data_IF_044838048784
#
_entry.id   IF_044838048784
#
_cell.length_a   1.000
_cell.length_b   1.000
_cell.length_c   1.000
_cell.angle_alpha   90.00
_cell.angle_beta   90.00
_cell.angle_gamma   90.00
#
_symmetry.space_group_name_H-M   'P 1'
#
loop_
_entity.id
_entity.type
_entity.pdbx_description
1 polymer ?
#
# COMPACT_ATOMS: atom_id res chain seq x y z
N UNK A 1 49.72 37.41 34.17
CA UNK A 1 50.16 37.57 32.46
C UNK A 1 50.62 36.05 31.99
N UNK A 2 49.70 35.27 31.27
CA UNK A 2 49.14 35.40 29.74
C UNK A 2 48.31 34.37 29.36
N UNK A 3 47.16 34.50 29.57
CA UNK A 3 46.35 33.32 28.73
C UNK A 3 46.42 32.83 27.65
N UNK A 4 46.70 31.63 27.06
CA UNK A 4 46.47 31.01 26.13
C UNK A 4 44.96 30.67 25.77
N UNK A 5 44.65 31.04 24.54
CA UNK A 5 43.06 30.90 24.16
C UNK A 5 42.55 29.69 23.27
N UNK A 6 41.61 28.86 24.18
CA UNK A 6 40.49 27.53 22.98
C UNK A 6 40.18 28.41 21.53
N UNK A 7 41.08 28.05 19.89
CA UNK A 7 40.37 28.20 19.47
C UNK A 7 39.08 27.67 19.08
N UNK A 8 37.60 28.60 18.53
CA UNK A 8 36.87 28.13 17.97
C UNK A 8 36.79 27.29 16.59
N UNK A 9 35.76 26.39 16.17
CA UNK A 9 35.82 25.92 15.07
C UNK A 9 34.47 27.15 14.21
N UNK A 10 34.85 27.25 12.99
CA UNK A 10 34.84 28.44 12.20
C UNK A 10 33.19 27.67 11.59
N UNK A 11 32.30 28.63 11.08
CA UNK A 11 30.92 28.82 10.76
C UNK A 11 30.38 27.74 8.95
N UNK A 12 31.02 26.74 8.97
CA UNK A 12 31.31 26.57 7.79
C UNK A 12 29.79 24.95 7.64
N UNK A 13 29.30 24.59 8.80
CA UNK A 13 28.56 23.78 8.98
C UNK A 13 27.10 24.47 9.22
N UNK A 14 26.84 25.51 9.03
CA UNK A 14 25.33 26.11 9.17
C UNK A 14 24.91 26.68 7.27
N UNK A 15 26.16 27.46 6.83
CA UNK A 15 25.31 27.34 4.96
C UNK A 15 24.92 26.23 4.36
N UNK A 16 25.75 24.77 4.39
CA UNK A 16 25.29 23.90 3.52
C UNK A 16 23.97 23.38 3.75
N UNK A 17 24.02 23.11 5.53
CA UNK A 17 22.17 23.29 5.62
C UNK A 17 21.11 24.10 5.24
N UNK A 18 21.42 25.58 5.60
CA UNK A 18 20.61 26.32 4.75
C UNK A 18 20.33 26.43 3.38
N UNK A 19 21.61 26.08 2.93
CA UNK A 19 21.53 25.65 0.98
C UNK A 19 20.76 24.56 1.03
N UNK A 20 20.69 23.70 1.26
CA UNK A 20 19.90 22.50 1.20
C UNK A 20 18.75 22.97 1.34
N UNK A 21 18.11 23.63 2.31
CA UNK A 21 16.80 24.19 2.48
C UNK A 21 16.31 25.06 2.10
N UNK A 22 17.06 25.98 1.27
CA UNK A 22 16.99 26.40 0.28
C UNK A 22 16.71 26.09 -0.96
N UNK A 23 17.13 25.20 -1.15
CA UNK A 23 17.14 24.23 -2.50
C UNK A 23 15.97 23.14 -2.80
N UNK A 24 15.29 22.96 -1.56
CA UNK A 24 14.16 22.38 -1.32
C UNK A 24 12.88 23.13 -1.09
N UNK A 25 13.29 24.05 -1.14
CA UNK A 25 12.48 25.68 -0.88
C UNK A 25 12.50 25.64 -2.35
N UNK A 26 13.58 26.48 -3.28
CA UNK A 26 12.92 26.11 -4.35
C UNK A 26 12.96 25.19 -5.32
N UNK A 27 12.70 23.80 -4.86
CA UNK A 27 12.47 22.69 -5.96
C UNK A 27 10.79 22.56 -5.66
N UNK A 28 10.53 22.46 -4.27
CA UNK A 28 9.18 22.09 -3.92
C UNK A 28 8.40 23.85 -4.04
N UNK A 29 8.95 24.54 -3.52
CA UNK A 29 8.06 26.13 -3.60
C UNK A 29 6.88 26.20 -4.39
N UNK A 30 7.18 25.80 -5.57
CA UNK A 30 6.32 26.51 -6.46
C UNK A 30 5.33 25.34 -6.20
N UNK A 31 5.39 23.92 -5.98
CA UNK A 31 4.58 22.78 -5.70
C UNK A 31 3.65 23.45 -4.26
N UNK A 32 4.26 23.77 -3.42
CA UNK A 32 4.21 24.21 -1.93
C UNK A 32 3.39 25.56 -1.81
N UNK A 33 3.66 26.53 -2.69
CA UNK A 33 3.07 27.67 -3.06
C UNK A 33 1.61 27.69 -3.87
N UNK A 34 1.73 26.56 -4.93
CA UNK A 34 0.39 26.35 -5.69
C UNK A 34 -0.04 25.40 -4.45
N UNK A 35 0.17 24.98 -3.84
CA UNK A 35 -0.59 23.81 -2.79
C UNK A 35 -1.60 24.93 -1.84
N UNK A 36 -0.28 26.05 -1.65
CA UNK A 36 -1.28 27.15 -0.38
C UNK A 36 -2.53 27.66 -1.42
N UNK A 37 -2.52 28.20 -2.60
CA UNK A 37 -2.87 28.98 -3.39
C UNK A 37 -4.19 28.39 -3.53
N UNK A 38 -3.75 26.94 -4.10
CA UNK A 38 -5.14 26.03 -4.27
C UNK A 38 -5.54 25.36 -2.94
N UNK A 39 -5.26 25.51 -1.63
CA UNK A 39 -6.39 25.10 -0.87
C UNK A 39 -6.73 26.83 -0.33
N UNK A 40 -6.08 27.60 -0.55
CA UNK A 40 -7.15 28.94 -0.07
C UNK A 40 -8.41 29.14 -1.10
N UNK A 41 -8.28 28.80 -2.29
CA UNK A 41 -8.83 29.09 -3.36
C UNK A 41 -10.09 27.89 -3.34
N UNK A 42 -9.73 26.98 -2.73
CA UNK A 42 -10.83 25.83 -2.58
C UNK A 42 -11.73 26.11 -1.14
N UNK A 43 -10.69 26.75 -0.16
CA UNK A 43 -11.27 27.40 0.88
C UNK A 43 -12.19 28.30 0.74
N UNK A 44 -11.97 29.00 -0.45
CA UNK A 44 -12.88 30.39 -1.03
C UNK A 44 -14.03 29.83 -2.07
N UNK A 45 -13.82 28.43 -2.58
CA UNK A 45 -14.44 27.71 -3.10
C UNK A 45 -14.68 28.55 -5.09
N UNK A 46 -13.08 29.06 -5.19
CA UNK A 46 -12.95 29.41 -6.41
C UNK A 46 -12.85 28.59 -7.70
N UNK A 47 -12.60 26.93 -7.53
CA UNK A 47 -12.25 25.82 -7.67
C UNK A 47 -13.52 25.20 -7.57
N UNK A 48 -14.49 25.04 -8.73
CA UNK A 48 -16.04 23.94 -8.27
C UNK A 48 -14.73 22.60 -8.77
N UNK A 49 -15.08 22.30 -8.00
CA UNK A 49 -14.68 21.04 -8.05
C UNK A 49 -16.07 20.12 -8.61
N UNK A 50 -16.09 18.75 -9.38
CA UNK A 50 -17.05 18.25 -9.79
C UNK A 50 -18.19 18.12 -8.35
N UNK A 51 -19.69 18.12 -8.62
CA UNK A 51 -20.38 18.01 -7.49
C UNK A 51 -20.39 16.17 -7.23
N UNK A 52 -20.56 15.98 -6.12
CA UNK A 52 -20.10 14.40 -5.58
C UNK A 52 -21.32 13.61 -6.36
N UNK A 53 -20.92 12.49 -6.46
CA UNK A 53 -22.23 11.40 -7.14
C UNK A 53 -22.69 11.04 -6.20
N UNK A 54 -24.13 11.55 -6.50
CA UNK A 54 -25.35 11.00 -5.35
C UNK A 54 -24.73 9.33 -5.00
N UNK A 55 -25.44 9.08 -3.64
CA UNK A 55 -24.94 8.01 -2.72
C UNK A 55 -25.92 7.00 -2.98
N UNK A 56 -26.08 5.49 -3.18
CA UNK A 56 -26.62 4.74 -3.47
C UNK A 56 -27.57 4.83 -4.54
N UNK A 57 -27.14 5.22 -5.69
CA UNK A 57 -27.32 5.87 -7.11
C UNK A 57 -26.95 4.85 -8.16
N UNK A 58 -27.19 3.23 -8.67
CA UNK A 58 -27.05 2.74 -9.22
C UNK A 58 -27.01 2.83 -10.99
N UNK A 59 -26.11 2.71 -11.75
CA UNK A 59 -25.69 3.07 -12.90
C UNK A 59 -25.30 2.26 -13.96
N UNK A 60 -25.90 1.80 -15.03
CA UNK A 60 -25.01 0.57 -15.88
C UNK A 60 -23.60 1.37 -16.02
N UNK A 61 -22.78 -0.52 -16.28
CA UNK A 61 -21.53 -0.08 -16.60
C UNK A 61 -20.92 -0.90 -18.04
N UNK A 62 -21.01 -0.65 -19.10
CA UNK A 62 -19.99 -1.21 -19.83
C UNK A 62 -19.25 -2.27 -20.02
N UNK A 63 -18.98 -2.84 -19.72
CA UNK A 63 -17.92 -3.69 -19.76
C UNK A 63 -16.84 -4.00 -20.60
N UNK A 64 -15.70 -3.75 -21.28
CA UNK A 64 -14.74 -3.40 -22.63
C UNK A 64 -13.94 -4.75 -22.39
N UNK A 65 -13.56 -5.51 -23.27
CA UNK A 65 -12.72 -6.14 -23.45
C UNK A 65 -11.53 -5.22 -23.12
N UNK A 66 -10.61 -6.69 -22.48
CA UNK A 66 -9.05 -6.12 -22.66
C UNK A 66 -8.21 -7.01 -22.91
N UNK A 67 -6.89 -6.61 -23.57
CA UNK A 67 -6.36 -8.11 -24.98
C UNK A 67 -5.32 -8.76 -23.52
N UNK A 68 -5.39 -9.99 -23.56
CA UNK A 68 -4.68 -11.31 -23.02
C UNK A 68 -3.31 -11.91 -23.88
N UNK A 69 -2.50 -12.41 -23.36
CA UNK A 69 -1.45 -12.96 -24.08
C UNK A 69 -1.46 -14.61 -23.61
N UNK A 70 -2.08 -14.98 -22.12
CA UNK A 70 -2.36 -16.11 -21.67
C UNK A 70 -3.33 -16.90 -22.50
N UNK A 71 -3.06 -18.35 -22.99
CA UNK A 71 -4.55 -18.72 -23.64
C UNK A 71 -5.34 -19.26 -22.88
N UNK A 72 -6.43 -19.11 -23.25
CA UNK A 72 -7.67 -19.55 -22.50
C UNK A 72 -8.67 -18.42 -21.51
N UNK A 73 -7.36 -17.41 -21.26
CA UNK A 73 -7.56 -16.31 -20.35
C UNK A 73 -8.39 -15.33 -20.86
N UNK A 74 -9.47 -14.80 -19.91
CA UNK A 74 -10.57 -13.59 -20.38
C UNK A 74 -9.95 -12.33 -19.91
N UNK A 75 -10.02 -11.22 -19.96
CA UNK A 75 -10.03 -10.38 -19.29
C UNK A 75 -10.82 -9.22 -19.93
N UNK A 76 -11.11 -8.01 -18.71
CA UNK A 76 -12.63 -7.28 -19.08
C UNK A 76 -12.01 -6.10 -17.87
N UNK A 77 -12.04 -4.72 -18.79
CA UNK A 77 -12.46 -3.74 -18.10
C UNK A 77 -13.48 -3.56 -17.40
N UNK A 78 -13.50 -3.47 -16.20
CA UNK A 78 -14.91 -3.58 -15.36
C UNK A 78 -15.41 -2.35 -14.75
N UNK A 79 -14.49 -1.18 -15.00
CA UNK A 79 -14.61 -0.10 -14.34
C UNK A 79 -14.98 0.84 -15.51
N UNK A 80 -16.07 1.69 -15.66
CA UNK A 80 -16.32 3.06 -16.18
C UNK A 80 -15.04 4.01 -17.12
N UNK A 81 -15.39 4.51 -18.24
CA UNK A 81 -14.42 5.21 -18.83
C UNK A 81 -14.69 6.67 -18.49
N UNK A 82 -15.66 7.15 -18.02
CA UNK A 82 -15.62 8.20 -16.85
C UNK A 82 -14.77 8.93 -15.62
N UNK A 83 -14.15 8.54 -15.90
CA UNK A 83 -12.97 8.66 -14.34
C UNK A 83 -11.69 7.95 -14.09
N UNK A 84 -11.09 8.07 -12.99
CA UNK A 84 -10.19 7.31 -12.64
C UNK A 84 -10.19 6.03 -11.39
N UNK A 85 -9.99 4.94 -11.87
CA UNK A 85 -10.71 4.07 -10.83
C UNK A 85 -9.22 3.38 -10.38
N UNK A 86 -9.01 2.95 -9.04
CA UNK A 86 -8.34 1.76 -8.99
C UNK A 86 -9.05 1.03 -7.44
N UNK A 87 -8.35 -0.30 -7.48
CA UNK A 87 -8.63 -1.31 -6.46
C UNK A 87 -7.34 -1.41 -6.01
N UNK A 88 -7.64 -1.82 -3.84
CA UNK A 88 -6.24 -0.97 -3.02
C UNK A 88 -5.08 -1.34 -3.16
N UNK A 89 -4.71 -2.62 -3.16
CA UNK A 89 -3.05 -3.31 -3.24
C UNK A 89 -3.01 -4.97 -3.56
N UNK A 90 -2.15 -5.74 -4.19
CA UNK A 90 -1.72 -7.11 -4.71
C UNK A 90 -2.41 -7.88 -3.84
N UNK A 91 -2.82 -7.81 -2.21
CA UNK A 91 -2.55 -8.75 -1.13
C UNK A 91 -4.13 -8.34 -0.61
N UNK A 92 -4.67 -7.78 -1.32
CA UNK A 92 -6.05 -7.10 -0.67
C UNK A 92 -7.35 -7.51 -1.40
N UNK A 93 -7.78 -8.78 -1.26
CA UNK A 93 -9.30 -9.02 -2.58
C UNK A 93 -10.17 -8.16 -2.48
N UNK A 94 -10.63 -7.23 -3.82
CA UNK A 94 -11.49 -6.47 -3.91
C UNK A 94 -12.22 -6.81 -4.10
N UNK A 95 -12.79 -8.02 -4.53
CA UNK A 95 -14.24 -8.73 -4.22
C UNK A 95 -15.01 -9.34 -3.15
N UNK A 96 -15.72 -9.47 -2.74
CA UNK A 96 -16.59 -9.74 -2.01
C UNK A 96 -16.58 -11.11 -1.88
N UNK A 97 -16.95 -12.08 -0.61
CA UNK A 97 -17.11 -13.39 -0.29
C UNK A 97 -17.44 -13.99 -1.45
N UNK A 98 -18.87 -13.59 -1.99
CA UNK A 98 -19.77 -14.31 -2.70
C UNK A 98 -19.20 -14.46 -4.23
N UNK A 99 -17.98 -13.28 -4.30
CA UNK A 99 -17.64 -13.31 -5.79
C UNK A 99 -18.41 -12.32 -6.68
N UNK A 100 -19.58 -11.74 -6.54
CA UNK A 100 -20.41 -10.91 -7.33
C UNK A 100 -20.10 -9.17 -6.91
N UNK A 101 -19.49 -8.88 -5.80
CA UNK A 101 -19.59 -7.57 -5.94
C UNK A 101 -17.60 -6.77 -5.99
N UNK A 102 -17.63 -6.01 -6.81
CA UNK A 102 -15.68 -5.49 -6.56
C UNK A 102 -16.34 -4.13 -6.00
N UNK A 103 -15.06 -3.90 -5.04
CA UNK A 103 -14.98 -2.40 -4.25
C UNK A 103 -13.67 -1.85 -5.35
N UNK A 104 -13.89 -0.55 -5.35
CA UNK A 104 -12.75 0.34 -6.54
C UNK A 104 -12.96 1.55 -5.72
N UNK A 105 -11.60 2.29 -5.50
CA UNK A 105 -12.04 3.98 -5.51
C UNK A 105 -12.21 4.79 -6.83
N UNK A 106 -13.13 5.47 -6.77
CA UNK A 106 -12.96 6.60 -8.30
C UNK A 106 -12.32 7.81 -7.53
N UNK A 107 -11.11 8.16 -8.01
CA UNK A 107 -10.18 9.57 -7.71
C UNK A 107 -11.12 10.27 -8.59
N UNK A 108 -11.04 11.88 -7.79
CA UNK A 108 -11.65 12.98 -8.37
C UNK A 108 -10.47 13.64 -9.73
N UNK A 109 -9.20 13.23 -9.53
CA UNK A 109 -8.21 13.59 -10.04
C UNK A 109 -7.05 12.29 -10.32
N UNK A 110 -6.44 12.58 -11.08
CA UNK A 110 -4.92 11.70 -10.50
C UNK A 110 -3.65 12.21 -11.09
N UNK A 111 -3.51 13.94 -11.82
CA UNK A 111 -2.75 14.24 -11.98
C UNK A 111 -1.65 15.02 -10.82
N UNK A 112 -2.07 15.03 -10.05
CA UNK A 112 -1.52 15.40 -8.54
C UNK A 112 -2.04 14.82 -7.23
N UNK A 113 -1.28 14.31 -6.07
CA UNK A 113 -1.26 13.98 -4.49
C UNK A 113 -2.74 14.98 -4.14
N UNK A 114 -3.15 14.04 -3.19
CA UNK A 114 -4.59 14.67 -2.50
C UNK A 114 -3.85 15.84 -1.88
N UNK A 115 -4.94 16.36 -1.68
CA UNK A 115 -4.98 17.74 -0.13
C UNK A 115 -5.88 17.54 0.68
N UNK A 116 -6.13 17.72 2.04
CA UNK A 116 -7.08 18.20 2.71
C UNK A 116 -8.30 18.51 2.17
N UNK A 117 -9.35 17.71 2.27
CA UNK A 117 -10.55 17.79 1.49
C UNK A 117 -10.83 17.12 -0.04
N UNK A 118 -10.22 17.29 -0.37
CA UNK A 118 -9.87 16.86 -1.58
C UNK A 118 -10.90 15.05 -1.48
N UNK A 119 -11.98 15.31 -2.34
CA UNK A 119 -13.07 14.12 -1.73
C UNK A 119 -13.09 12.75 -2.90
N UNK A 120 -12.61 11.83 -2.91
CA UNK A 120 -12.66 10.40 -3.51
C UNK A 120 -13.96 9.64 -3.40
N UNK A 121 -14.43 8.77 -4.11
CA UNK A 121 -15.86 7.78 -4.11
C UNK A 121 -15.51 6.60 -3.93
N UNK A 122 -15.87 6.17 -3.06
CA UNK A 122 -16.09 4.24 -2.82
C UNK A 122 -17.29 4.16 -3.27
N UNK A 123 -16.40 3.22 -4.64
CA UNK A 123 -17.56 2.95 -5.35
C UNK A 123 -17.84 1.12 -5.29
N UNK A 124 -18.72 0.10 -5.64
CA UNK A 124 -18.88 -1.39 -5.60
C UNK A 124 -19.46 -1.37 -6.78
N UNK A 125 -18.76 -1.99 -7.43
CA UNK A 125 -19.48 -2.65 -8.71
C UNK A 125 -20.27 -4.22 -8.77
N UNK A 126 -21.39 -4.02 -9.04
CA UNK A 126 -22.19 -5.79 -9.53
C UNK A 126 -21.49 -6.12 -10.66
N UNK A 127 -20.70 -7.59 -10.42
CA UNK A 127 -20.01 -7.93 -12.14
C UNK A 127 -21.22 -8.71 -12.47
N UNK A 128 -22.42 -8.90 -11.87
CA UNK A 128 -23.03 -9.78 -12.12
C UNK A 128 -24.34 -8.96 -13.41
N UNK A 129 -24.78 -7.99 -12.43
CA UNK A 129 -25.68 -7.01 -13.32
C UNK A 129 -24.78 -5.41 -14.09
N UNK A 130 -23.78 -5.49 -14.17
CA UNK A 130 -22.75 -4.80 -14.66
C UNK A 130 -23.41 -3.46 -14.06
N UNK A 131 -23.69 -3.23 -12.99
CA UNK A 131 -23.92 -1.92 -12.49
C UNK A 131 -22.67 -1.31 -11.54
N UNK A 132 -22.66 -0.02 -11.26
CA UNK A 132 -21.58 0.60 -10.39
C UNK A 132 -22.94 1.72 -9.38
N UNK A 133 -22.28 1.79 -7.92
CA UNK A 133 -23.42 2.21 -7.09
C UNK A 133 -22.08 3.34 -6.47
N UNK A 134 -22.05 4.37 -6.17
CA UNK A 134 -21.11 5.37 -5.18
C UNK A 134 -22.18 5.04 -4.15
N UNK A 135 -20.87 4.54 -2.67
CA UNK A 135 -21.62 3.97 -1.87
C UNK A 135 -20.97 4.86 -0.54
N UNK A 136 -19.94 5.54 -0.60
CA UNK A 136 -19.54 6.63 0.32
C UNK A 136 -18.48 7.46 -0.39
N UNK A 137 -18.35 8.63 0.32
CA UNK A 137 -17.55 9.24 0.20
C UNK A 137 -16.18 9.99 1.10
N UNK A 138 -14.92 9.67 0.14
CA UNK A 138 -14.27 9.68 1.33
C UNK A 138 -12.86 11.35 1.44
N UNK A 139 -12.29 11.83 2.43
CA UNK A 139 -11.28 12.58 2.74
C UNK A 139 -10.02 11.98 2.72
N UNK A 140 -9.70 10.61 3.08
CA UNK A 140 -8.70 9.97 3.26
C UNK A 140 -8.64 8.48 2.29
N UNK A 141 -8.09 9.14 1.12
CA UNK A 141 -7.80 8.59 -0.05
C UNK A 141 -5.69 8.68 -0.56
N UNK A 142 -5.41 7.96 -1.17
CA UNK A 142 -4.29 7.72 -1.76
C UNK A 142 -3.86 7.49 -3.27
N UNK A 143 -2.87 7.97 -4.25
CA UNK A 143 -2.73 7.22 -5.28
C UNK A 143 -2.17 5.81 -5.63
N UNK A 144 -1.88 5.17 -4.58
CA UNK A 144 -1.49 3.45 -4.72
C UNK A 144 -2.48 3.14 -4.05
N UNK A 145 -3.01 3.43 -2.98
CA UNK A 145 -4.17 2.55 -1.90
C UNK A 145 -5.93 2.82 -2.56
N UNK A 146 -5.92 3.99 -3.11
CA UNK A 146 -6.96 4.71 -2.84
C UNK A 146 -7.73 4.72 -1.26
N UNK A 147 -8.52 4.90 -1.26
CA UNK A 147 -9.20 4.41 -0.07
C UNK A 147 -8.75 3.23 0.82
N UNK A 148 -8.22 2.76 0.32
CA UNK A 148 -7.87 0.97 1.09
C UNK A 148 -8.58 0.54 1.31
N UNK A 149 -9.33 0.26 0.66
CA UNK A 149 -11.09 -0.77 0.34
C UNK A 149 -10.65 -2.04 0.95
N UNK A 150 -11.55 -2.72 1.83
CA UNK A 150 -11.46 -3.58 2.73
C UNK A 150 -13.11 -4.55 2.65
N UNK A 151 -13.46 -5.83 1.79
CA UNK A 151 -14.74 -6.76 1.99
C UNK A 151 -14.45 -7.29 3.20
N UNK A 152 -15.39 -7.05 4.41
CA UNK A 152 -16.03 -8.19 5.42
C UNK A 152 -15.39 -9.45 4.79
N UNK A 153 -14.50 -10.52 5.37
CA UNK A 153 -13.97 -11.96 4.74
C UNK A 153 -15.33 -12.67 4.54
N UNK A 154 -16.45 -12.76 5.48
CA UNK A 154 -17.22 -13.58 5.36
C UNK A 154 -18.94 -12.60 5.06
N UNK A 155 -18.81 -11.15 4.68
CA UNK A 155 -20.05 -10.19 4.29
C UNK A 155 -20.11 -10.07 3.42
N UNK A 156 -20.88 -9.66 2.59
CA UNK A 156 -21.05 -8.98 1.12
C UNK A 156 -21.55 -7.44 0.88
N UNK A 157 -22.17 -7.55 2.65
CA UNK A 157 -22.55 -6.28 2.86
C UNK A 157 -21.89 -5.24 3.76
N UNK A 158 -20.98 -5.57 4.20
CA UNK A 158 -20.01 -4.63 4.98
C UNK A 158 -18.67 -4.71 3.85
N UNK A 159 -18.58 -3.48 3.68
CA UNK A 159 -17.22 -2.84 3.20
C UNK A 159 -16.27 -1.85 4.13
N UNK A 160 -15.13 -1.53 4.37
CA UNK A 160 -14.35 -1.03 5.04
C UNK A 160 -13.62 -0.05 4.07
N UNK A 161 -13.41 1.11 4.67
CA UNK A 161 -12.43 2.15 3.76
C UNK A 161 -11.44 3.05 5.20
N UNK A 162 -10.30 4.22 4.50
CA UNK A 162 -10.45 4.92 5.82
C UNK A 162 -10.89 6.27 4.98
N UNK A 163 -10.71 7.09 6.14
CA UNK A 163 -11.48 8.83 5.79
C UNK A 163 -10.67 9.68 6.78
N UNK A 164 -10.81 10.77 6.28
CA UNK A 164 -9.74 11.84 7.23
C UNK A 164 -10.94 12.36 8.08
N UNK A 165 -10.99 12.25 9.72
CA UNK A 165 -11.80 12.91 10.29
C UNK A 165 -11.52 12.80 11.47
N UNK A 166 -11.70 14.17 11.97
CA UNK A 166 -11.03 14.96 12.97
C UNK A 166 -9.65 15.30 13.22
N UNK A 167 -9.44 15.36 11.76
CA UNK A 167 -7.95 15.32 11.48
C UNK A 167 -7.11 14.58 11.51
N UNK A 168 -7.59 12.89 11.85
CA UNK A 168 -6.67 11.66 12.05
C UNK A 168 -7.41 11.14 10.82
N UNK A 169 -6.52 9.64 10.49
CA UNK A 169 -7.09 9.30 9.78
C UNK A 169 -7.24 8.04 10.55
N UNK A 170 -8.54 7.75 10.09
CA UNK A 170 -9.69 6.55 11.01
C UNK A 170 -10.42 5.89 9.87
N UNK A 171 -10.46 4.26 10.25
CA UNK A 171 -11.40 3.57 9.32
C UNK A 171 -13.07 4.24 9.50
N UNK A 172 -13.70 3.43 8.30
CA UNK A 172 -15.46 3.72 8.45
C UNK A 172 -15.57 2.33 7.58
N UNK A 173 -16.66 1.84 8.55
CA UNK A 173 -17.64 0.95 8.29
C UNK A 173 -18.92 1.50 7.73
N UNK A 174 -19.00 0.39 6.37
CA UNK A 174 -20.53 1.15 5.80
C UNK A 174 -21.08 -0.14 5.28
N UNK A 175 -22.10 -0.05 5.94
CA UNK A 175 -23.28 -1.41 5.80
C UNK A 175 -23.89 -0.88 4.63
N UNK A 176 -24.21 -1.52 3.19
CA UNK A 176 -24.57 -2.03 2.40
C UNK A 176 -26.19 -1.94 2.38
N UNK A 177 -26.20 -3.01 3.25
CA UNK A 177 -27.89 -3.78 3.26
C UNK A 177 -28.80 -2.31 3.86
N UNK A 178 -28.18 -1.35 5.10
CA UNK A 178 -28.74 -0.39 5.67
C UNK A 178 -28.79 0.83 5.35
N UNK A 179 -27.27 0.88 4.28
CA UNK A 179 -27.22 2.43 3.36
C UNK A 179 -26.42 3.34 4.29
N UNK A 180 -25.56 3.03 5.41
CA UNK A 180 -24.92 3.88 6.02
C UNK A 180 -23.86 3.33 6.33
N UNK A 181 -22.95 4.98 7.16
CA UNK A 181 -21.32 4.41 7.13
C UNK A 181 -21.43 4.72 8.40
N UNK A 182 -20.18 4.51 9.38
CA UNK A 182 -20.35 5.09 10.62
C UNK A 182 -18.48 4.92 10.68
N UNK A 183 -17.62 6.08 11.28
CA UNK A 183 -16.25 5.66 11.66
C UNK A 183 -16.36 4.79 12.89
N UNK A 184 -14.87 4.29 12.92
CA UNK A 184 -14.45 3.57 13.83
C UNK A 184 -13.49 4.44 14.53
N UNK A 185 -12.82 3.68 15.63
CA UNK A 185 -11.93 4.71 16.33
C UNK A 185 -10.71 4.53 16.03
N UNK A 186 -10.46 3.51 15.30
CA UNK A 186 -9.05 3.44 14.17
C UNK A 186 -8.85 3.26 12.95
N UNK A 187 -7.32 3.10 12.84
CA UNK A 187 -7.37 2.94 10.94
C UNK A 187 -7.88 1.66 10.94
N UNK A 188 -8.37 0.87 9.59
CA UNK A 188 -8.41 -0.07 8.74
C UNK A 188 -7.34 -0.30 8.15
N UNK A 189 -5.69 -1.16 8.18
CA UNK A 189 -5.10 -1.18 6.95
C UNK A 189 -5.06 -2.48 6.72
N UNK A 190 -4.97 -3.16 7.29
CA UNK A 190 -4.65 -4.83 7.24
C UNK A 190 -6.11 -5.42 8.44
N UNK A 191 -6.95 -6.34 7.36
CA UNK A 191 -8.23 -6.83 8.53
C UNK A 191 -7.79 -8.47 8.46
N UNK A 192 -8.10 -9.05 9.82
CA UNK A 192 -7.97 -9.85 10.01
C UNK A 192 -9.11 -11.15 9.40
N UNK A 193 -8.86 -12.41 8.84
CA UNK A 193 -9.36 -13.23 8.11
C UNK A 193 -10.99 -13.09 9.27
N UNK A 194 -10.84 -13.70 10.21
CA UNK A 194 -11.66 -14.24 11.05
C UNK A 194 -13.34 -12.58 11.39
N UNK A 195 -12.35 -12.21 10.98
CA UNK A 195 -13.84 -10.38 10.67
C UNK A 195 -13.74 -9.49 11.77
N UNK A 196 -13.29 -9.90 13.18
CA UNK A 196 -13.11 -9.41 13.93
C UNK A 196 -12.36 -7.79 14.35
N UNK A 197 -11.16 -7.90 14.06
CA UNK A 197 -10.38 -7.02 14.15
C UNK A 197 -9.54 -6.52 12.95
N UNK A 198 -9.39 -5.27 12.81
CA UNK A 198 -8.54 -4.70 12.01
C UNK A 198 -6.88 -4.16 12.57
N UNK A 199 -6.02 -4.55 12.11
CA UNK A 199 -4.47 -3.97 12.24
C UNK A 199 -4.11 -2.62 11.60
N UNK A 200 -3.50 -1.53 12.02
CA UNK A 200 -2.38 -1.02 11.54
C UNK A 200 -2.31 0.40 12.40
N UNK A 201 -1.00 0.78 11.49
CA UNK A 201 -0.50 2.19 11.93
C UNK A 201 -1.32 3.51 11.59
N UNK A 202 -0.77 4.58 12.75
CA UNK A 202 -1.33 5.57 12.12
C UNK A 202 -0.99 6.08 10.58
N UNK A 203 -2.22 6.15 10.02
CA UNK A 203 -1.98 6.38 8.56
C UNK A 203 -1.68 7.45 8.25
N UNK A 204 -1.68 8.93 8.77
CA UNK A 204 -1.14 10.12 8.84
C UNK A 204 0.36 9.96 9.03
N UNK A 205 1.03 8.63 9.10
CA UNK A 205 2.66 8.66 9.80
C UNK A 205 2.87 8.06 8.44
N UNK A 206 2.05 7.34 7.47
CA UNK A 206 2.86 6.32 6.16
C UNK A 206 3.34 7.32 5.24
N UNK A 207 3.35 8.48 5.11
CA UNK A 207 3.49 9.40 4.10
C UNK A 207 5.18 9.66 4.26
N UNK A 208 5.29 9.89 5.72
CA UNK A 208 6.68 10.30 5.87
C UNK A 208 7.87 9.38 5.69
N UNK A 209 7.59 8.46 5.09
CA UNK A 209 8.68 7.45 4.47
C UNK A 209 8.30 6.86 2.86
N UNK A 210 6.80 6.85 2.60
CA UNK A 210 6.27 6.39 1.86
C UNK A 210 4.71 7.40 1.10
N UNK A 211 5.08 8.45 0.54
CA UNK A 211 4.66 9.41 -0.37
C UNK A 211 3.37 8.77 -1.04
N UNK A 212 2.12 8.98 -0.98
CA UNK A 212 0.99 8.39 -1.89
C UNK A 212 0.05 7.05 -1.33
N UNK A 213 0.33 6.64 0.08
CA UNK A 213 0.22 5.34 0.48
C UNK A 213 -0.88 5.58 1.76
N UNK A 214 -0.63 6.71 2.22
CA UNK A 214 -1.45 7.17 3.55
C UNK A 214 -2.59 8.16 3.00
N UNK A 215 -3.29 8.34 4.16
CA UNK A 215 -4.26 9.89 4.66
C UNK A 215 -3.39 10.90 4.10
N UNK A 216 -4.27 12.05 3.51
CA UNK A 216 -3.44 13.12 2.70
C UNK A 216 -2.83 14.32 3.92
N UNK A 217 -1.74 14.46 4.11
CA UNK A 217 -1.32 15.61 4.75
C UNK A 217 -1.57 16.50 5.00
N UNK A 218 -1.36 16.95 6.39
CA UNK A 218 -1.96 18.55 6.64
C UNK A 218 -1.41 19.57 6.16
N UNK A 219 -2.13 20.93 6.25
CA UNK A 219 -1.68 21.78 4.94
C UNK A 219 -0.01 22.83 5.49
N UNK A 220 -0.31 22.23 6.75
CA UNK A 220 1.52 22.96 7.57
C UNK A 220 2.32 21.96 7.19
N UNK A 221 2.21 20.99 6.66
CA UNK A 221 3.48 19.81 6.37
C UNK A 221 2.92 18.65 7.16
N UNK A 222 4.05 17.81 6.25
CA UNK A 222 3.94 16.12 6.50
C UNK A 222 4.09 15.85 8.08
N UNK A 223 2.95 14.84 8.71
CA UNK A 223 3.22 14.26 9.96
C UNK A 223 4.53 13.06 9.84
N UNK A 224 5.66 13.11 11.06
CA UNK A 224 6.25 12.76 11.05
C UNK A 224 6.75 11.77 12.20
N UNK A 225 7.18 10.35 12.60
CA UNK A 225 7.27 10.05 14.23
C UNK A 225 8.66 10.98 14.88
N UNK A 226 8.59 10.55 15.74
CA UNK A 226 9.47 11.51 16.75
C UNK A 226 11.00 10.23 16.75
N UNK A 227 11.66 11.26 17.28
CA UNK A 227 13.12 10.23 17.05
C UNK A 227 13.46 9.74 18.48
N UNK A 228 13.79 8.43 18.13
CA UNK A 228 13.52 7.21 19.68
C UNK A 228 12.49 6.52 18.64
N UNK A 229 11.73 5.69 20.13
CA UNK A 229 11.21 4.86 20.35
C UNK A 229 9.88 5.60 20.96
N UNK A 230 8.49 5.35 20.14
CA UNK A 230 7.62 5.86 20.51
C UNK A 230 6.85 4.83 21.35
N UNK A 231 6.23 5.40 22.80
CA UNK A 231 5.46 4.47 23.37
C UNK A 231 3.80 4.57 23.30
N UNK A 232 3.17 5.89 22.69
CA UNK A 232 2.25 6.08 22.15
C UNK A 232 1.81 6.16 21.02
N UNK A 233 2.62 5.25 19.93
CA UNK A 233 2.60 5.34 18.53
C UNK A 233 2.83 4.21 18.47
N UNK A 234 2.17 2.79 17.22
CA UNK A 234 2.44 1.47 17.29
C UNK A 234 1.63 1.28 16.09
N UNK A 235 1.75 -0.05 16.32
CA UNK A 235 0.06 -1.29 15.76
C UNK A 235 -1.48 -0.99 16.61
N UNK A 236 -2.09 -0.24 15.66
CA UNK A 236 -3.76 -0.18 16.53
C UNK A 236 -4.42 -1.55 16.19
N UNK A 237 -4.14 -1.86 17.13
CA UNK A 237 -6.40 -2.85 16.88
C UNK A 237 -6.99 -2.30 17.47
N UNK A 238 -7.82 -2.59 15.99
CA UNK A 238 -9.51 -1.48 15.70
C UNK A 238 -10.66 -3.09 15.91
N UNK A 239 -11.67 -3.23 16.75
CA UNK A 239 -12.74 -3.67 17.27
C UNK A 239 -13.83 -3.08 15.74
N UNK A 240 -14.11 -4.14 14.95
CA UNK A 240 -14.98 -3.39 13.64
C UNK A 240 -15.91 -3.76 14.30
N UNK A 241 -17.07 -4.57 15.31
CA UNK A 241 -18.15 -4.46 15.65
C UNK A 241 -18.43 -3.34 16.78
N UNK A 242 -17.82 -2.95 17.57
CA UNK A 242 -17.98 -2.05 18.73
C UNK A 242 -17.45 -1.11 18.05
N UNK A 243 -15.94 -0.57 17.05
CA UNK A 243 -15.86 0.40 16.83
C UNK A 243 -14.57 0.71 17.41
N UNK A 244 -14.00 0.27 18.89
CA UNK A 244 -13.06 0.51 19.68
C UNK A 244 -11.67 0.11 18.71
N UNK A 245 -10.70 1.09 19.45
CA UNK A 245 -9.57 1.26 18.78
C UNK A 245 -8.57 1.31 20.54
N UNK A 246 -7.33 0.13 20.19
CA UNK A 246 -6.38 0.58 21.72
C UNK A 246 -5.06 0.28 20.43
N UNK A 247 -4.18 0.65 21.51
CA UNK A 247 -2.77 0.46 21.02
C UNK A 247 -2.67 -0.91 20.96
N UNK A 248 -2.16 -1.90 20.18
CA UNK A 248 -1.82 -3.30 20.33
C UNK A 248 -0.05 -3.61 21.04
N UNK A 249 1.11 -2.49 20.20
CA UNK A 249 1.96 -2.91 20.91
C UNK A 249 3.13 -1.42 20.16
N UNK A 250 3.25 -1.05 20.93
CA UNK A 250 4.04 0.16 20.64
C UNK A 250 5.20 -0.35 19.48
N UNK A 251 5.36 1.29 19.05
CA UNK A 251 7.62 1.06 18.39
C UNK A 251 8.28 0.99 19.28
N UNK A 252 7.95 1.01 20.77
CA UNK A 252 9.35 0.89 21.62
C UNK A 252 9.40 -0.85 22.01
N UNK A 253 8.28 -0.94 22.05
CA UNK A 253 8.13 -2.25 22.28
C UNK A 253 8.13 -3.56 21.46
N UNK A 254 7.77 -3.16 20.05
CA UNK A 254 8.17 -4.10 18.89
C UNK A 254 9.47 -3.52 18.56
N UNK A 255 10.16 -2.72 19.00
CA UNK A 255 11.82 -3.24 18.64
C UNK A 255 12.90 -3.16 20.28
N UNK A 256 12.03 -3.62 21.01
CA UNK A 256 12.66 -3.71 22.50
C UNK A 256 13.97 -4.78 22.41
N UNK A 257 13.85 -5.62 21.59
CA UNK A 257 14.62 -7.21 21.80
C UNK A 257 15.37 -6.90 20.16
N UNK A 258 15.35 -5.92 19.79
CA UNK A 258 16.00 -5.56 18.66
C UNK A 258 17.57 -5.88 18.64
N UNK A 259 17.91 -6.54 18.14
CA UNK A 259 19.77 -7.08 18.25
C UNK A 259 20.53 -5.15 18.00
N UNK A 260 20.12 -4.43 17.11
CA UNK A 260 20.85 -3.31 16.64
C UNK A 260 20.22 -1.91 17.61
N UNK A 261 19.32 -2.22 18.55
CA UNK A 261 18.55 -1.23 19.42
C UNK A 261 19.38 0.07 19.72
N UNK A 262 20.43 0.31 19.77
CA UNK A 262 21.42 1.15 20.20
C UNK A 262 21.78 2.31 18.95
N UNK A 263 21.80 1.36 17.78
CA UNK A 263 22.19 1.97 16.27
C UNK A 263 20.51 2.83 16.38
N UNK A 264 19.36 2.22 16.02
CA UNK A 264 18.08 2.54 16.24
C UNK A 264 17.50 3.71 16.98
N UNK A 265 18.18 4.07 17.62
CA UNK A 265 17.42 4.77 19.09
C UNK A 265 17.89 6.26 18.36
N UNK A 266 18.64 6.56 17.44
CA UNK A 266 18.80 7.95 16.53
C UNK A 266 18.04 7.96 15.48
N UNK A 267 17.30 6.91 15.52
CA UNK A 267 16.31 7.09 14.09
C UNK A 267 14.30 7.25 14.49
N UNK A 268 14.13 7.57 13.12
CA UNK A 268 12.62 8.02 13.41
C UNK A 268 11.97 6.78 12.49
N UNK A 269 11.03 6.18 13.61
CA UNK A 269 10.66 4.70 12.66
C UNK A 269 9.14 5.05 12.43
N UNK A 270 8.59 4.66 11.10
CA UNK A 270 7.32 4.82 10.39
C UNK A 270 7.11 3.49 10.79
N UNK A 271 5.91 2.93 10.37
CA UNK A 271 5.40 1.26 10.36
C UNK A 271 4.21 1.49 9.04
N UNK A 272 4.93 0.56 8.27
CA UNK A 272 4.18 0.59 6.81
C UNK A 272 4.51 -1.01 6.27
N UNK A 273 4.06 -2.30 5.67
CA UNK A 273 2.85 -2.20 5.85
C UNK A 273 2.23 -3.15 6.96
N UNK A 274 1.49 -3.34 7.56
CA UNK A 274 0.77 -4.06 8.29
C UNK A 274 0.19 -5.02 7.46
N UNK A 275 0.62 -6.64 7.73
CA UNK A 275 -0.23 -7.85 7.34
C UNK A 275 -0.97 -9.07 8.09
N UNK A 276 -1.87 -9.44 7.92
CA UNK A 276 -1.91 -10.52 9.07
C UNK A 276 -1.87 -12.08 7.74
N UNK A 277 -1.35 -13.08 8.58
CA UNK A 277 -1.46 -14.22 8.06
C UNK A 277 -2.96 -14.76 7.76
N UNK A 278 -2.97 -15.69 7.13
CA UNK A 278 -4.42 -16.68 7.13
C UNK A 278 -5.28 -17.24 8.17
N UNK A 279 -4.33 -17.84 9.08
CA UNK A 279 -4.69 -18.17 10.58
C UNK A 279 -5.64 -17.02 11.23
N UNK A 280 -5.11 -15.33 10.88
CA UNK A 280 -5.72 -14.62 11.81
C UNK A 280 -4.72 -14.68 13.07
N UNK A 281 -3.54 -15.40 13.16
CA UNK A 281 -2.80 -15.55 14.77
C UNK A 281 -1.35 -14.57 14.79
N UNK A 282 -1.25 -14.61 13.42
CA UNK A 282 0.11 -13.58 13.21
C UNK A 282 -0.09 -12.10 12.15
N UNK A 283 0.98 -11.01 12.84
CA UNK A 283 1.19 -10.13 12.01
C UNK A 283 2.30 -10.00 11.67
N UNK A 284 2.79 -9.91 10.68
CA UNK A 284 4.23 -8.76 10.57
C UNK A 284 4.04 -7.62 10.13
N UNK A 285 5.09 -6.80 10.52
CA UNK A 285 4.86 -5.20 10.46
C UNK A 285 6.15 -5.10 9.52
N UNK A 286 6.18 -4.11 8.73
CA UNK A 286 7.64 -3.82 8.08
C UNK A 286 7.70 -2.34 8.76
N UNK A 287 9.08 -2.19 9.45
CA UNK A 287 9.08 -0.84 9.94
C UNK A 287 10.16 -0.31 9.26
N UNK A 288 9.99 0.83 9.04
CA UNK A 288 11.22 1.99 7.82
C UNK A 288 11.57 3.08 9.20
N UNK A 289 12.90 2.90 9.47
CA UNK A 289 13.89 3.79 9.78
C UNK A 289 14.38 5.01 8.82
N UNK A 290 14.61 6.18 9.64
CA UNK A 290 15.21 7.43 9.08
C UNK A 290 15.83 8.00 10.21
N UNK A 291 17.12 8.91 9.89
CA UNK A 291 17.93 9.25 10.06
C UNK A 291 18.55 8.62 11.36
N UNK A 292 19.36 7.33 11.07
CA UNK A 292 19.88 6.46 11.76
C UNK A 292 21.15 7.35 11.71
N UNK A 293 22.16 7.09 12.85
CA UNK A 293 23.85 8.01 12.58
C UNK A 293 24.58 7.31 11.68
N UNK A 294 24.45 6.04 11.50
CA UNK A 294 25.15 5.63 10.24
C UNK A 294 24.66 5.73 8.64
N UNK A 295 23.83 6.30 8.84
CA UNK A 295 22.94 6.38 7.23
C UNK A 295 21.94 7.21 7.47
N UNK A 296 22.07 8.53 7.50
CA UNK A 296 20.99 9.77 7.78
C UNK A 296 19.95 10.24 6.64
N UNK A 297 20.63 9.55 5.76
CA UNK A 297 19.84 10.46 4.43
C UNK A 297 19.18 8.99 3.97
N UNK A 298 19.48 7.99 4.22
CA UNK A 298 18.55 6.15 4.36
C UNK A 298 17.76 6.01 5.02
N UNK A 299 16.71 5.77 3.97
CA UNK A 299 15.23 4.75 4.52
C UNK A 299 15.89 3.83 4.61
N UNK A 300 16.14 2.86 5.83
CA UNK A 300 16.08 1.41 6.30
C UNK A 300 14.97 0.24 6.29
N UNK A 301 14.60 -0.34 5.61
CA UNK A 301 13.17 -1.02 6.09
C UNK A 301 13.83 -2.59 6.98
N UNK A 302 12.73 -2.94 7.37
CA UNK A 302 12.94 -4.56 8.03
C UNK A 302 11.79 -4.97 8.39
N UNK A 303 11.49 -6.29 8.44
CA UNK A 303 10.29 -7.22 9.10
C UNK A 303 10.43 -7.57 10.37
N UNK A 304 9.45 -7.30 11.09
CA UNK A 304 9.49 -7.73 12.03
C UNK A 304 7.74 -8.12 12.41
N UNK A 305 7.80 -9.65 12.88
CA UNK A 305 6.31 -10.38 13.21
C UNK A 305 6.40 -10.62 14.63
N UNK A 306 4.65 -10.76 14.86
CA UNK A 306 4.26 -10.99 16.32
C UNK A 306 3.44 -11.40 16.29
N UNK A 307 2.32 -11.79 17.51
CA UNK A 307 1.09 -12.29 17.51
C UNK A 307 -0.06 -11.98 17.13
N UNK A 308 -1.03 -12.15 17.01
CA UNK A 308 -2.20 -11.14 17.04
C UNK A 308 -2.75 -10.29 18.00
N UNK A 309 -1.83 -10.78 19.32
CA UNK A 309 -2.26 -10.28 20.87
C UNK A 309 -1.27 -9.18 21.28
N UNK A 310 0.03 -9.59 20.24
CA UNK A 310 1.31 -8.00 20.39
C UNK A 310 2.35 -8.69 20.95
N UNK A 311 2.29 -9.74 21.51
CA UNK A 311 3.28 -10.57 21.92
C UNK A 311 4.42 -11.08 20.81
N UNK A 312 5.17 -11.83 20.98
CA UNK A 312 6.07 -13.07 20.69
C UNK A 312 6.86 -12.07 19.57
N UNK A 313 7.19 -11.31 19.79
CA UNK A 313 8.01 -10.26 18.74
C UNK A 313 8.91 -11.33 18.19
N UNK A 314 9.60 -11.00 16.73
CA UNK A 314 10.72 -11.39 16.30
C UNK A 314 11.08 -10.62 15.08
N UNK A 315 12.15 -10.64 14.73
CA UNK A 315 13.02 -9.83 13.72
C UNK A 315 12.85 -10.74 12.31
N UNK A 316 12.36 -10.99 11.69
CA UNK A 316 11.85 -11.99 10.60
C UNK A 316 13.00 -11.56 9.56
N UNK A 317 13.32 -10.12 8.96
CA UNK A 317 14.29 -9.84 7.91
C UNK A 317 15.13 -8.44 8.32
N UNK A 318 16.25 -8.74 9.14
CA UNK A 318 16.97 -7.35 9.48
C UNK A 318 17.14 -6.51 8.07
N UNK A 319 17.13 -5.21 8.52
CA UNK A 319 17.54 -4.08 7.03
C UNK A 319 18.71 -4.16 6.48
N UNK A 320 19.85 -4.76 6.75
CA UNK A 320 20.91 -5.24 5.98
C UNK A 320 20.82 -6.12 5.49
N UNK A 321 19.61 -7.07 5.35
CA UNK A 321 19.44 -7.89 4.13
C UNK A 321 18.31 -7.20 2.81
N UNK A 322 17.57 -6.88 3.51
CA UNK A 322 16.59 -5.69 2.68
C UNK A 322 17.21 -4.65 2.10
N UNK A 323 18.35 -4.24 2.24
CA UNK A 323 19.10 -3.17 1.93
C UNK A 323 20.18 -3.71 0.41
N UNK A 324 19.77 -5.06 0.41
CA UNK A 324 20.73 -5.21 -0.78
C UNK A 324 19.82 -5.25 -2.00
N UNK A 325 18.69 -4.59 -1.49
CA UNK A 325 17.33 -4.87 -2.71
C UNK A 325 16.52 -5.79 -2.36
N UNK A 326 15.87 -5.32 -1.28
CA UNK A 326 14.42 -5.99 -1.16
C UNK A 326 12.71 -5.09 -1.40
N UNK A 327 11.90 -5.52 -1.89
CA UNK A 327 11.00 -4.84 -1.88
C UNK A 327 9.47 -6.26 -1.92
N UNK A 328 8.35 -5.49 -1.64
CA UNK A 328 7.12 -6.33 -1.30
C UNK A 328 6.70 -7.14 -0.82
N UNK A 329 7.10 -7.77 0.36
CA UNK A 329 6.62 -9.01 1.17
C UNK A 329 5.73 -9.10 1.37
N UNK A 330 4.78 -10.59 1.26
CA UNK A 330 3.41 -11.02 1.89
C UNK A 330 3.63 -12.63 2.42
N UNK A 331 2.65 -12.77 3.12
CA UNK A 331 2.53 -13.93 4.03
C UNK A 331 2.43 -14.88 2.84
N UNK A 332 3.05 -15.95 2.66
CA UNK A 332 2.34 -17.02 1.73
C UNK A 332 0.88 -17.84 2.21
N UNK A 333 0.76 -18.93 1.49
CA UNK A 333 -0.43 -19.75 2.17
C UNK A 333 -0.26 -20.28 3.11
N UNK A 334 1.13 -20.73 3.31
CA UNK A 334 1.03 -21.86 4.66
C UNK A 334 1.16 -21.16 5.90
N UNK A 335 0.81 -19.92 6.05
CA UNK A 335 0.73 -19.07 7.19
C UNK A 335 1.90 -18.89 8.10
N UNK A 336 3.63 -19.65 7.83
CA UNK A 336 4.33 -19.60 8.09
C UNK A 336 5.47 -18.55 7.77
N UNK A 337 5.21 -18.79 6.39
CA UNK A 337 6.20 -18.18 5.91
C UNK A 337 6.08 -16.91 5.40
N UNK A 338 6.98 -15.63 4.65
CA UNK A 338 7.30 -14.32 3.92
C UNK A 338 7.85 -14.65 2.83
N UNK A 339 6.59 -14.50 1.70
CA UNK A 339 7.54 -14.40 0.18
C UNK A 339 8.00 -12.76 0.16
N UNK A 340 8.86 -12.59 -0.49
CA UNK A 340 9.42 -11.14 -0.85
C UNK A 340 10.08 -11.43 -2.63
N UNK A 341 10.38 -10.03 -2.68
CA UNK A 341 11.71 -9.72 -3.88
C UNK A 341 12.71 -9.42 -3.15
N UNK A 342 13.64 -10.16 -3.28
CA UNK A 342 15.01 -10.38 -2.57
C UNK A 342 16.08 -10.23 -3.79
N UNK A 343 17.25 -9.66 -2.86
CA UNK A 343 18.79 -10.11 -3.86
C UNK A 343 19.08 -10.82 -2.88
N UNK A 344 19.27 -12.26 -2.75
CA UNK A 344 19.64 -12.99 -1.81
C UNK A 344 21.16 -12.74 -1.60
N UNK A 345 21.88 -12.80 -0.53
CA UNK A 345 23.40 -12.86 0.05
C UNK A 345 23.94 -13.89 -0.83
N UNK A 346 24.92 -13.69 -1.07
CA UNK A 346 26.17 -14.03 -2.31
C UNK A 346 25.22 -13.56 -4.27
N UNK A 347 24.62 -13.19 -3.72
CA UNK A 347 23.36 -12.99 -5.16
C UNK A 347 23.75 -11.17 -6.19
N UNK A 348 23.53 -11.48 -7.28
CA UNK A 348 23.51 -10.25 -7.57
C UNK A 348 22.27 -9.68 -8.36
N UNK A 349 21.21 -10.48 -8.27
CA UNK A 349 19.87 -10.50 -8.59
C UNK A 349 18.77 -10.42 -8.38
N UNK A 350 17.90 -9.93 -7.90
CA UNK A 350 16.59 -9.81 -7.33
C UNK A 350 15.91 -10.83 -7.83
N UNK A 351 14.93 -12.25 -6.79
CA UNK A 351 14.41 -13.48 -6.55
C UNK A 351 13.39 -13.52 -5.67
N UNK A 352 12.47 -14.10 -5.71
CA UNK A 352 11.28 -14.65 -5.32
C UNK A 352 12.44 -15.61 -3.86
N UNK A 353 12.44 -14.77 -2.92
CA UNK A 353 12.62 -15.36 -1.93
C UNK A 353 11.21 -15.84 -0.32
N UNK A 354 11.37 -17.14 0.12
CA UNK A 354 10.93 -17.29 1.13
C UNK A 354 11.85 -17.14 2.33
N UNK A 355 11.03 -16.75 3.70
CA UNK A 355 11.73 -17.57 4.58
C UNK A 355 10.76 -17.24 5.77
N UNK A 356 11.13 -18.04 7.03
CA UNK A 356 9.92 -18.59 8.37
C UNK A 356 9.49 -16.61 9.06
N UNK A 357 8.62 -16.81 9.28
CA UNK A 357 8.02 -15.57 10.54
C UNK A 357 9.29 -15.15 11.47
N UNK A 358 9.93 -16.62 12.05
CA UNK A 358 10.95 -15.91 12.97
C UNK A 358 12.38 -15.70 12.52
N UNK A 359 12.60 -15.49 11.47
CA UNK A 359 13.55 -15.16 10.18
C UNK A 359 14.13 -16.22 9.63
N UNK A 360 14.19 -17.58 9.97
CA UNK A 360 14.94 -18.74 9.47
C UNK A 360 14.77 -19.07 8.80
N UNK A 361 15.63 -19.99 7.86
CA UNK A 361 14.95 -20.65 6.09
C UNK A 361 15.03 -19.89 5.45
N UNK A 362 15.86 -18.75 4.95
CA UNK A 362 15.93 -17.80 3.96
C UNK A 362 16.14 -18.42 2.90
N UNK A 363 15.23 -18.59 1.79
CA UNK A 363 15.90 -19.99 0.94
C UNK A 363 15.32 -18.90 -0.84
N UNK A 364 15.44 -18.96 -2.16
CA UNK A 364 15.02 -18.90 -3.33
C UNK A 364 13.48 -19.80 -3.54
N UNK A 365 12.48 -19.34 -3.44
CA UNK A 365 11.36 -19.89 -3.62
C UNK A 365 11.04 -21.13 -4.64
N UNK A 366 11.80 -21.09 -5.56
CA UNK A 366 12.19 -21.20 -7.08
C UNK A 366 13.33 -20.56 -7.87
N UNK A 367 13.75 -21.43 -8.27
CA UNK A 367 15.29 -21.04 -9.12
C UNK A 367 15.26 -20.52 -10.32
N UNK A 368 15.70 -19.82 -11.25
CA UNK A 368 15.95 -19.49 -12.81
C UNK A 368 14.39 -18.38 -13.38
N UNK A 369 13.88 -17.60 -12.46
CA UNK A 369 12.80 -16.93 -12.03
C UNK A 369 13.82 -15.27 -11.76
N UNK A 370 13.62 -14.49 -12.62
CA UNK A 370 14.08 -13.23 -11.70
C UNK A 370 12.64 -12.53 -11.05
N UNK A 371 13.27 -11.85 -9.90
CA UNK A 371 11.96 -11.50 -8.77
C UNK A 371 11.76 -10.07 -9.60
N UNK A 372 10.55 -9.48 -9.01
CA UNK A 372 10.22 -8.19 -9.41
C UNK A 372 8.89 -8.00 -9.11
N UNK A 373 8.54 -6.50 -8.87
CA UNK A 373 6.52 -5.96 -8.92
C UNK A 373 6.22 -6.99 -7.44
N UNK A 374 4.62 -7.24 -7.79
CA UNK A 374 3.92 -7.11 -6.27
C UNK A 374 3.64 -8.77 -5.87
N UNK A 375 4.86 -9.64 -5.97
CA UNK A 375 4.71 -11.45 -5.85
C UNK A 375 3.24 -11.73 -4.66
N UNK A 376 2.46 -12.42 -4.91
CA UNK A 376 2.04 -13.65 -4.33
C UNK A 376 1.50 -14.92 -4.56
N UNK A 377 1.41 -15.75 -3.99
CA UNK A 377 1.23 -17.21 -4.30
C UNK A 377 -0.54 -16.93 -4.33
N UNK A 378 -0.83 -17.78 -4.88
CA UNK A 378 -2.45 -18.33 -5.19
C UNK A 378 -2.93 -18.76 -3.96
N UNK A 379 -3.96 -19.11 -3.33
CA UNK A 379 -3.87 -19.99 -1.87
C UNK A 379 -3.70 -21.06 -1.92
N UNK A 380 -3.32 -22.49 -3.11
CA UNK A 380 -2.95 -23.45 -2.91
C UNK A 380 -1.10 -23.81 -2.69
N UNK A 381 -0.32 -22.29 -3.09
CA UNK A 381 0.89 -22.37 -3.42
C UNK A 381 1.56 -22.95 -4.90
N UNK A 382 1.00 -23.15 -5.40
CA UNK A 382 1.41 -23.73 -6.85
C UNK A 382 1.79 -22.72 -7.97
N UNK A 383 0.90 -21.37 -7.85
CA UNK A 383 1.31 -20.45 -8.45
C UNK A 383 1.18 -18.75 -8.53
N UNK A 384 2.64 -18.39 -8.69
CA UNK A 384 2.91 -17.21 -8.60
C UNK A 384 2.33 -16.13 -9.00
N UNK A 385 1.56 -15.47 -8.70
CA UNK A 385 1.18 -13.91 -9.48
C UNK A 385 2.19 -12.56 -9.19
N UNK A 386 2.67 -11.99 -10.06
CA UNK A 386 3.35 -10.51 -10.26
C UNK A 386 3.38 -10.19 -11.30
N UNK A 387 3.52 -8.37 -11.31
CA UNK A 387 4.08 -7.51 -11.98
C UNK A 387 5.08 -7.29 -12.31
N UNK A 388 5.85 -6.55 -12.69
CA UNK A 388 7.49 -6.05 -12.95
C UNK A 388 7.41 -4.14 -12.80
N UNK A 389 8.37 -4.18 -12.33
CA UNK A 389 9.14 -2.49 -12.63
C UNK A 389 9.84 -2.98 -13.74
N UNK A 390 9.23 -1.36 -15.10
CA UNK A 390 10.46 -1.14 -15.35
C UNK A 390 11.26 -0.95 -15.71
N UNK A 391 12.12 -0.05 -14.95
CA UNK A 391 13.63 -0.01 -14.06
C UNK A 391 14.28 -0.92 -13.65
N UNK A 392 13.66 -1.58 -13.56
CA UNK A 392 14.20 -3.43 -13.28
C UNK A 392 14.84 -4.22 -14.44
N UNK A 393 14.27 -3.42 -15.38
CA UNK A 393 14.28 -3.90 -17.00
C UNK A 393 13.18 -4.83 -17.24
N UNK A 394 12.22 -5.09 -16.83
CA UNK A 394 10.91 -5.42 -17.73
C UNK A 394 10.03 -4.87 -18.58
N UNK A 395 10.77 -3.77 -19.04
CA UNK A 395 9.84 -3.73 -20.36
C UNK A 395 9.55 -4.10 -21.88
N UNK A 396 8.42 -3.88 -22.48
CA UNK A 396 8.22 -4.51 -24.23
C UNK A 396 9.34 -2.98 -24.70
N UNK A 397 8.67 -2.78 -25.78
CA UNK A 397 9.39 -2.53 -26.97
C UNK A 397 8.49 -0.65 -26.81
N UNK A 398 7.12 -0.66 -26.19
CA UNK A 398 6.30 -0.15 -25.80
C UNK A 398 6.41 0.98 -24.65
N UNK A 399 7.39 0.36 -23.47
CA UNK A 399 7.40 0.55 -22.11
C UNK A 399 6.39 0.09 -21.52
N UNK A 400 5.53 -1.55 -21.71
CA UNK A 400 4.30 -1.87 -20.69
C UNK A 400 5.17 -2.61 -19.71
N UNK A 401 4.72 -2.86 -18.93
CA UNK A 401 5.24 -3.93 -17.97
C UNK A 401 4.64 -5.18 -18.03
N UNK A 402 5.14 -6.15 -18.17
CA UNK A 402 4.40 -7.96 -17.53
C UNK A 402 3.60 -8.09 -16.39
N UNK A 403 2.01 -8.71 -16.38
CA UNK A 403 1.79 -9.19 -15.76
C UNK A 403 2.16 -11.02 -15.61
N UNK A 404 2.74 -11.44 -14.88
CA UNK A 404 3.57 -12.70 -15.09
C UNK A 404 2.95 -13.79 -14.26
N UNK A 405 2.70 -15.17 -14.64
CA UNK A 405 2.07 -16.36 -13.16
C UNK A 405 3.54 -17.20 -13.49
N UNK A 406 3.67 -17.88 -12.55
CA UNK A 406 5.09 -18.53 -12.50
C UNK A 406 4.51 -19.56 -11.88
N UNK A 407 4.45 -21.20 -12.57
CA UNK A 407 4.27 -22.80 -12.16
C UNK A 407 4.94 -23.07 -11.49
N UNK A 408 4.78 -23.00 -10.50
CA UNK A 408 6.27 -23.25 -9.59
C UNK A 408 6.49 -25.04 -9.25
N UNK A 409 5.02 -25.76 -9.43
CA UNK A 409 5.23 -27.20 -10.09
C UNK A 409 6.01 -27.36 -11.30
N UNK A 410 5.46 -27.07 -12.73
CA UNK A 410 6.17 -26.97 -13.34
C UNK A 410 7.42 -26.20 -13.99
N UNK A 411 7.81 -24.90 -12.85
CA UNK A 411 9.43 -24.17 -13.27
C UNK A 411 8.89 -23.76 -14.61
N UNK A 412 7.50 -23.15 -14.82
CA UNK A 412 7.38 -22.73 -15.75
C UNK A 412 6.87 -20.98 -15.75
N UNK A 413 7.48 -19.84 -16.20
CA UNK A 413 7.07 -18.45 -16.43
C UNK A 413 6.19 -18.64 -17.88
N UNK A 414 5.18 -17.89 -17.22
CA UNK A 414 4.07 -17.00 -18.71
C UNK A 414 4.10 -15.98 -18.37
N UNK A 415 3.58 -15.42 -19.35
CA UNK A 415 3.10 -13.45 -19.38
C UNK A 415 1.47 -13.44 -19.42
N UNK A 416 0.59 -13.08 -18.42
CA UNK A 416 -0.85 -13.13 -18.60
C UNK A 416 -1.01 -11.99 -19.62
N UNK A 417 -0.38 -10.89 -19.66
CA UNK A 417 -0.86 -9.70 -20.17
C UNK A 417 0.53 -8.55 -20.08
N UNK A 418 0.56 -7.74 -20.94
CA UNK A 418 1.31 -6.15 -21.14
C UNK A 418 0.15 -4.55 -20.68
N UNK A 419 0.52 -4.67 -19.61
CA UNK A 419 -0.03 -3.05 -19.25
C UNK A 419 0.88 -2.26 -18.92
N UNK A 420 0.17 -0.62 -19.19
CA UNK A 420 0.88 0.37 -19.47
C UNK A 420 0.61 0.94 -17.48
N UNK A 421 1.80 1.38 -17.26
CA UNK A 421 1.75 2.25 -15.88
C UNK A 421 2.18 3.67 -15.77
N UNK A 422 1.83 4.16 -16.96
CA UNK A 422 1.56 6.10 -17.00
C UNK A 422 3.42 5.89 -17.41
N UNK A 423 3.66 7.22 -17.53
CA UNK A 423 4.87 7.75 -18.13
C UNK A 423 6.29 7.56 -16.88
N UNK A 424 7.02 7.20 -17.15
CA UNK A 424 8.33 7.25 -16.62
C UNK A 424 8.47 8.52 -15.74
N UNK A 425 9.04 8.57 -14.30
CA UNK A 425 9.38 9.57 -13.53
C UNK A 425 8.38 10.45 -12.54
N UNK A 426 7.03 9.04 -12.67
CA UNK A 426 5.70 9.41 -11.75
C UNK A 426 5.65 9.49 -10.47
N UNK A 427 6.61 8.90 -9.73
CA UNK A 427 6.89 8.60 -8.41
C UNK A 427 5.58 8.27 -7.98
N UNK A 428 4.76 8.86 -6.90
CA UNK A 428 3.66 9.02 -6.29
C UNK A 428 2.29 8.43 -7.19
N UNK A 429 2.60 8.80 -8.34
CA UNK A 429 1.57 9.64 -9.40
C UNK A 429 1.71 8.03 -10.54
N UNK A 430 2.46 7.23 -10.23
CA UNK A 430 2.62 6.27 -11.20
C UNK A 430 1.29 4.63 -10.90
N UNK A 431 1.04 4.16 -11.72
CA UNK A 431 0.12 3.25 -11.89
C UNK A 431 0.82 1.76 -11.46
N UNK A 432 0.87 1.40 -10.21
CA UNK A 432 1.15 -0.27 -9.95
C UNK A 432 0.07 -0.63 -10.28
N UNK A 433 0.35 -1.81 -11.02
CA UNK A 433 -0.43 -2.55 -11.21
C UNK A 433 -1.77 -3.59 -10.13
N UNK A 434 -0.81 -4.17 -8.73
CA UNK A 434 -0.94 -4.74 -8.27
C UNK A 434 -1.98 -5.73 -8.26
N UNK A 435 -1.87 -7.16 -9.32
CA UNK A 435 -2.20 -7.97 -9.46
C UNK A 435 -2.63 -9.20 -8.20
N UNK A 436 -4.02 -8.75 -8.05
CA UNK A 436 -4.39 -9.84 -6.79
C UNK A 436 -5.07 -10.85 -7.27
N UNK A 437 -5.27 -12.32 -6.58
CA UNK A 437 -6.23 -12.96 -6.64
C UNK A 437 -7.88 -12.70 -5.94
N UNK A 438 -8.60 -13.31 -6.65
CA UNK A 438 -10.21 -13.38 -5.77
C UNK A 438 -10.04 -14.28 -4.87
N UNK A 439 -10.55 -14.45 -4.03
CA UNK A 439 -10.44 -15.64 -2.88
C UNK A 439 -10.71 -16.95 -3.15
N UNK A 440 -11.45 -17.07 -4.17
CA UNK A 440 -12.14 -18.27 -4.95
C UNK A 440 -10.82 -18.90 -6.06
N UNK A 441 -9.65 -18.36 -6.30
CA UNK A 441 -8.52 -18.77 -7.08
C UNK A 441 -9.31 -18.69 -9.23
N UNK A 442 -10.51 -17.65 -9.09
CA UNK A 442 -10.98 -17.73 -10.11
C UNK A 442 -10.78 -16.97 -10.99
N UNK A 443 -10.19 -15.56 -10.34
CA UNK A 443 -10.02 -14.41 -10.88
C UNK A 443 -8.90 -14.03 -10.53
N UNK A 444 -8.60 -12.87 -11.45
CA UNK A 444 -7.05 -11.82 -11.28
C UNK A 444 -7.80 -10.43 -11.28
N UNK A 445 -7.56 -9.39 -10.42
CA UNK A 445 -7.40 -8.32 -10.15
C UNK A 445 -6.79 -7.12 -10.42
N UNK A 446 -6.42 -5.93 -11.47
CA UNK A 446 -5.59 -5.34 -11.46
C UNK A 446 -5.93 -3.83 -12.05
N UNK A 447 -4.87 -2.78 -11.41
CA UNK A 447 -4.93 -1.70 -12.42
C UNK A 447 -4.47 -1.56 -13.38
N UNK A 448 -4.41 -1.14 -14.26
CA UNK A 448 -3.86 -0.28 -15.44
C UNK A 448 -3.81 1.05 -15.73
N UNK A 449 -3.19 1.46 -16.59
CA UNK A 449 -3.52 3.10 -17.36
C UNK A 449 -4.27 2.37 -18.82
N UNK A 450 -5.41 2.98 -19.11
CA UNK A 450 -6.21 3.11 -20.29
C UNK A 450 -6.30 4.26 -20.58
N UNK A 451 -6.01 5.09 -22.10
CA UNK A 451 -6.30 6.16 -22.41
C UNK A 451 -6.17 7.37 -21.30
N UNK A 452 -4.93 7.26 -20.43
CA UNK A 452 -4.70 8.02 -19.95
C UNK A 452 -5.59 8.10 -18.57
N UNK A 453 -5.92 7.18 -18.30
CA UNK A 453 -6.83 7.21 -17.17
C UNK A 453 -6.64 5.71 -16.06
N UNK A 454 -6.62 5.63 -15.11
CA UNK A 454 -6.62 4.35 -14.32
C UNK A 454 -7.89 3.65 -14.57
N UNK A 455 -7.52 2.24 -14.55
CA UNK A 455 -9.05 1.48 -14.53
C UNK A 455 -8.88 0.39 -14.12
N UNK A 456 -9.29 -0.50 -13.75
CA UNK A 456 -9.72 -1.98 -12.79
C UNK A 456 -10.14 -2.63 -13.97
N UNK A 457 -8.89 -3.94 -14.02
CA UNK A 457 -9.03 -5.00 -15.06
C UNK A 457 -9.51 -6.36 -13.95
N UNK A 458 -10.45 -7.04 -15.02
CA UNK A 458 -10.49 -8.30 -14.29
C UNK A 458 -10.05 -9.56 -15.17
N UNK A 459 -9.58 -10.47 -14.77
CA UNK A 459 -8.83 -11.42 -16.13
C UNK A 459 -9.95 -12.73 -15.09
N UNK A 460 -9.95 -13.52 -16.08
CA UNK A 460 -10.39 -15.05 -15.88
C UNK A 460 -9.50 -15.87 -16.01
N UNK A 461 -8.70 -16.86 -15.26
CA UNK A 461 -7.57 -17.24 -16.11
C UNK A 461 -8.55 -18.29 -17.42
N UNK A 462 -9.42 -18.85 -17.58
CA UNK A 462 -10.08 -19.99 -17.90
C UNK A 462 -9.44 -21.53 -17.38
N UNK A 463 -10.67 -22.01 -16.44
CA UNK A 463 -11.05 -23.13 -15.88
C UNK A 463 -12.39 -23.54 -15.50
N UNK A 464 -12.76 -24.29 -16.07
CA UNK A 464 -14.56 -24.73 -15.52
C UNK A 464 -14.04 -25.93 -14.24
N UNK A 465 -14.37 -25.57 -13.29
CA UNK A 465 -14.71 -27.02 -12.15
C UNK A 465 -13.48 -28.20 -12.17
#
# INVERSE_FOLDING_TARGET
>A
MTALATATPAPALRWRSRYAALRRIARNGEEELRTALGALARGLRLEAAAAPTPLFVRREVAFRSYPTLHPGACATVVTPPDGAYLHTFFDVPPISPSGRYLAVTRLPFQHRGPYPGDTAEVCVIDLAERTIETVYHTRGWALQLGANLHWHPGRDDLLYCNDRIGGRGLGVVIDLSERRARPLGGPVYALCPRGRHAFGPALDLINATQAGYGVPDPLLGRRRPTTGFATDEGIWRTDLESGRCELLVSVDALLADHPERALLASGRHSLFHTKVNGTGDRLFQVVRSTGLADAPEKVRAMILTLSAEGDAVRLALPHRLWDRGGHHPSWTPDDETILMNLVPPGGHEMRFVRFGHDGNGLAELVGGFRGSGHPSLDPTGRLLLTDAYLNEGYGDANGRAPVRLVDLAAGKESQLMLVDSGPPGLKARRVDPHPVWDRKRRRIVLNVMLEQKRQVVLVDLGGSD
#
